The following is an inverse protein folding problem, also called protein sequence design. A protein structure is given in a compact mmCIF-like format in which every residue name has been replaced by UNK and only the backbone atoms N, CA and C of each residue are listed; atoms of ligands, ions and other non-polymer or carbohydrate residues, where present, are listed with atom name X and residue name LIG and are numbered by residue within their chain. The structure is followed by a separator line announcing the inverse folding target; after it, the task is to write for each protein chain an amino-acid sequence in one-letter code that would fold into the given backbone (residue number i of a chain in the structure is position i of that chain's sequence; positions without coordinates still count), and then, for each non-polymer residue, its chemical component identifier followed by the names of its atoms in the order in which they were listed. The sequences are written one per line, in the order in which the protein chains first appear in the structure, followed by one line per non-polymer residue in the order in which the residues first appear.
data_IF_014807508956
#
_entry.id   IF_014807508956
#
_cell.length_a   1.000
_cell.length_b   1.000
_cell.length_c   1.000
_cell.angle_alpha   90.00
_cell.angle_beta   90.00
_cell.angle_gamma   90.00
#
_symmetry.space_group_name_H-M   'P 1'
#
loop_
_entity.id
_entity.type
_entity.pdbx_description
1 polymer ?
#
# COMPACT_ATOMS: atom_id res chain seq x y z
N UNK A 1 -40.82 -19.26 14.78
CA UNK A 1 -39.91 -18.57 13.97
C UNK A 1 -38.31 -18.43 14.64
N UNK A 2 -37.45 -19.16 14.37
CA UNK A 2 -36.23 -18.62 15.45
C UNK A 2 -35.67 -17.52 14.65
N UNK A 3 -34.46 -16.82 15.63
CA UNK A 3 -33.41 -15.74 14.94
C UNK A 3 -32.90 -15.97 13.61
N UNK A 4 -32.44 -17.34 13.32
CA UNK A 4 -32.48 -17.02 11.98
C UNK A 4 -33.25 -16.64 10.81
N UNK A 5 -34.44 -16.78 10.64
CA UNK A 5 -35.02 -15.62 9.73
C UNK A 5 -35.40 -14.58 9.86
N UNK A 6 -34.99 -14.29 10.46
CA UNK A 6 -34.46 -12.54 10.49
C UNK A 6 -32.83 -12.00 10.09
N UNK A 7 -32.56 -13.03 10.09
CA UNK A 7 -31.03 -12.73 9.60
C UNK A 7 -31.07 -12.58 7.72
N UNK A 8 -32.58 -14.08 7.20
CA UNK A 8 -32.74 -14.28 5.89
C UNK A 8 -33.33 -12.70 5.00
N UNK A 9 -34.19 -11.82 5.68
CA UNK A 9 -35.16 -10.77 5.57
C UNK A 9 -34.54 -9.69 4.49
N UNK A 10 -33.19 -9.30 4.95
CA UNK A 10 -32.65 -8.33 4.11
C UNK A 10 -32.39 -8.01 2.97
N UNK A 11 -32.44 -9.48 1.83
CA UNK A 11 -32.26 -9.68 0.55
C UNK A 11 -32.92 -8.81 -0.11
N UNK A 12 -34.00 -8.62 -0.22
CA UNK A 12 -34.97 -7.82 -0.93
C UNK A 12 -35.13 -6.05 -1.02
N UNK A 13 -33.84 -5.64 -1.08
CA UNK A 13 -33.79 -4.75 -2.04
C UNK A 13 -32.57 -4.58 -2.98
N UNK A 14 -32.09 -4.87 -4.51
CA UNK A 14 -30.91 -4.94 -4.74
C UNK A 14 -29.71 -5.77 -3.85
N UNK A 15 -29.83 -7.07 -4.37
CA UNK A 15 -28.85 -7.62 -4.29
C UNK A 15 -27.67 -7.60 -3.20
N UNK A 16 -28.12 -7.78 -2.22
CA UNK A 16 -27.28 -8.10 -0.62
C UNK A 16 -27.19 -9.38 -0.63
N UNK A 17 -26.12 -10.13 -0.09
CA UNK A 17 -25.70 -11.61 0.34
C UNK A 17 -24.44 -11.80 1.32
N UNK A 18 -25.54 -12.07 2.62
CA UNK A 18 -24.59 -12.53 3.77
C UNK A 18 -24.68 -13.62 3.35
N UNK A 19 -24.01 -14.52 3.51
CA UNK A 19 -23.83 -16.39 3.39
C UNK A 19 -24.07 -16.92 4.37
N UNK A 20 -22.83 -16.81 5.65
CA UNK A 20 -22.75 -17.08 6.89
C UNK A 20 -22.04 -16.05 7.92
N UNK A 21 -22.11 -16.38 8.94
CA UNK A 21 -21.09 -15.12 9.83
C UNK A 21 -21.56 -14.70 11.33
N UNK A 22 -20.93 -13.56 11.68
CA UNK A 22 -21.56 -13.32 13.13
C UNK A 22 -21.22 -12.14 12.86
N UNK A 23 -22.00 -11.40 13.45
CA UNK A 23 -21.95 -9.36 13.61
C UNK A 23 -21.56 -9.03 12.55
N UNK A 24 -21.92 -9.42 11.40
CA UNK A 24 -21.63 -8.89 10.05
C UNK A 24 -22.74 -7.89 9.33
N UNK A 25 -22.16 -6.76 8.95
CA UNK A 25 -23.08 -5.88 8.28
C UNK A 25 -22.88 -5.15 6.96
N UNK A 26 -24.26 -5.41 6.17
CA UNK A 26 -24.20 -4.37 4.61
C UNK A 26 -25.32 -3.42 4.47
N UNK A 27 -24.78 -2.52 4.00
CA UNK A 27 -26.00 -1.01 3.79
C UNK A 27 -25.66 -1.13 1.95
N UNK A 28 -27.02 -1.22 1.24
CA UNK A 28 -27.69 -0.59 0.39
C UNK A 28 -27.44 -1.60 -0.78
N UNK A 29 -26.26 -1.41 -1.69
CA UNK A 29 -26.72 -2.11 -3.22
C UNK A 29 -25.78 -3.01 -3.82
N UNK A 30 -26.08 -4.39 -4.25
CA UNK A 30 -24.87 -5.35 -5.02
C UNK A 30 -23.61 -5.60 -3.62
N UNK A 31 -24.06 -6.28 -3.05
CA UNK A 31 -22.67 -6.29 -1.78
C UNK A 31 -23.01 -7.35 -1.28
N UNK A 32 -21.56 -8.42 -1.02
CA UNK A 32 -21.46 -9.74 -0.48
C UNK A 32 -20.47 -9.85 0.68
N UNK A 33 -20.56 -10.75 1.76
CA UNK A 33 -19.87 -10.83 2.56
C UNK A 33 -20.08 -12.26 2.92
N UNK A 34 -19.61 -13.25 1.99
CA UNK A 34 -19.51 -14.78 2.19
C UNK A 34 -19.47 -15.34 3.60
N UNK A 35 -18.23 -15.38 4.40
CA UNK A 35 -18.41 -15.65 5.50
C UNK A 35 -17.75 -14.61 6.29
N UNK A 36 -17.28 -14.78 7.70
CA UNK A 36 -16.52 -14.17 8.50
C UNK A 36 -17.38 -13.72 9.72
N UNK A 37 -16.08 -12.58 10.79
CA UNK A 37 -17.04 -12.04 12.05
C UNK A 37 -17.00 -10.62 11.64
N UNK A 38 -17.70 -9.74 12.31
CA UNK A 38 -17.36 -7.98 12.32
C UNK A 38 -17.31 -7.36 11.58
N UNK A 39 -17.29 -7.88 10.29
CA UNK A 39 -17.28 -7.39 8.54
C UNK A 39 -18.43 -6.04 8.25
N UNK A 40 -18.16 -5.18 7.62
CA UNK A 40 -18.70 -3.88 7.41
C UNK A 40 -18.87 -3.26 6.02
N UNK A 41 -19.92 -3.42 5.40
CA UNK A 41 -19.95 -3.23 3.56
C UNK A 41 -21.05 -2.16 3.57
N UNK A 42 -20.55 -0.75 3.01
CA UNK A 42 -21.14 0.74 2.94
C UNK A 42 -21.49 0.90 1.00
N UNK A 43 -22.72 0.87 0.50
CA UNK A 43 -23.10 1.67 -1.21
C UNK A 43 -22.76 0.47 -2.06
N UNK A 44 -21.79 0.64 -2.67
CA UNK A 44 -22.07 0.05 -4.06
C UNK A 44 -21.42 -0.91 -4.85
N UNK A 45 -21.35 -1.84 -5.18
CA UNK A 45 -21.03 -3.61 -5.58
C UNK A 45 -19.55 -3.73 -5.00
N UNK A 46 -19.81 -4.38 -3.68
CA UNK A 46 -18.78 -4.80 -2.69
C UNK A 46 -18.70 -5.93 -2.28
N UNK A 47 -17.37 -6.80 -2.53
CA UNK A 47 -16.84 -7.72 -1.31
C UNK A 47 -16.32 -7.99 -0.64
N UNK A 48 -16.44 -8.87 0.12
CA UNK A 48 -16.07 -9.39 1.46
C UNK A 48 -15.81 -10.81 1.64
N UNK A 49 -15.07 -11.50 1.11
CA UNK A 49 -15.31 -13.66 1.07
C UNK A 49 -14.84 -13.69 2.74
N UNK A 50 -14.37 -13.35 3.36
CA UNK A 50 -13.94 -14.15 4.33
C UNK A 50 -13.32 -12.66 5.09
N UNK A 51 -12.68 -12.84 6.51
CA UNK A 51 -12.53 -12.55 7.50
C UNK A 51 -13.26 -11.62 9.26
N UNK A 52 -12.17 -10.81 9.84
CA UNK A 52 -12.67 -10.41 11.10
C UNK A 52 -12.74 -8.82 11.05
N UNK A 53 -13.49 -8.27 11.13
CA UNK A 53 -13.32 -6.90 11.54
C UNK A 53 -13.32 -5.79 10.29
N UNK A 54 -13.21 -5.94 9.28
CA UNK A 54 -13.10 -5.97 7.89
C UNK A 54 -13.71 -4.44 7.71
N UNK A 55 -13.48 -3.74 6.85
CA UNK A 55 -14.57 -2.35 6.92
C UNK A 55 -14.62 -2.16 5.48
N UNK A 56 -15.35 -1.99 4.42
CA UNK A 56 -15.62 -1.68 3.04
C UNK A 56 -16.53 -0.66 2.94
N UNK A 57 -16.16 0.83 1.79
CA UNK A 57 -17.36 1.89 1.80
C UNK A 57 -17.28 2.15 0.79
N UNK A 58 -17.95 2.65 -0.54
CA UNK A 58 -17.96 3.03 -1.81
C UNK A 58 -17.11 2.07 -2.78
N UNK A 59 -17.87 2.90 -4.33
CA UNK A 59 -17.89 1.70 -5.10
C UNK A 59 -17.48 0.60 -5.29
N UNK A 60 -17.42 -0.07 -5.86
CA UNK A 60 -16.71 -1.56 -6.82
C UNK A 60 -14.85 -1.62 -5.79
N UNK A 61 -15.17 -1.94 -5.09
CA UNK A 61 -14.32 -3.03 -3.66
C UNK A 61 -14.09 -4.35 -3.48
N UNK A 62 -13.40 -4.72 -2.69
CA UNK A 62 -12.75 -6.48 -2.63
C UNK A 62 -12.10 -6.27 -1.41
N UNK A 63 -12.37 -6.60 -0.56
CA UNK A 63 -11.34 -7.69 0.87
C UNK A 63 -11.73 -9.68 0.33
N UNK A 64 -10.65 -9.73 -0.02
CA UNK A 64 -10.95 -11.57 -0.25
C UNK A 64 -10.51 -12.39 1.06
N UNK A 65 -9.68 -12.02 1.90
CA UNK A 65 -9.73 -12.25 3.61
C UNK A 65 -8.41 -11.19 4.75
N UNK A 66 -8.73 -11.67 5.98
CA UNK A 66 -7.79 -10.57 6.62
C UNK A 66 -8.35 -10.41 7.89
N UNK A 67 -7.76 -9.50 8.42
CA UNK A 67 -8.19 -8.88 9.65
C UNK A 67 -8.04 -7.56 10.42
N UNK A 68 -8.95 -6.76 10.53
CA UNK A 68 -8.74 -5.10 10.67
C UNK A 68 -8.23 -4.14 9.30
N UNK A 69 -8.78 -4.88 8.54
CA UNK A 69 -8.58 -3.94 6.91
C UNK A 69 -9.77 -3.12 6.63
N UNK A 70 -9.04 -1.79 6.32
CA UNK A 70 -10.11 -0.46 5.79
C UNK A 70 -10.26 -0.18 4.74
N UNK A 71 -11.12 0.16 3.61
CA UNK A 71 -11.33 0.30 2.35
C UNK A 71 -12.20 1.50 1.96
N UNK A 72 -11.36 2.49 1.24
CA UNK A 72 -12.80 3.47 1.65
C UNK A 72 -13.13 4.28 0.64
N UNK A 73 -12.77 3.65 -0.62
CA UNK A 73 -13.05 5.00 -2.18
C UNK A 73 -12.61 3.85 -3.54
N UNK A 74 -12.94 4.47 -4.96
CA UNK A 74 -13.59 3.52 -6.02
C UNK A 74 -12.52 2.48 -5.91
N UNK A 75 -13.02 1.63 -6.86
CA UNK A 75 -12.31 0.06 -7.02
C UNK A 75 -10.78 0.36 -6.37
N UNK A 76 -10.97 -0.54 -5.14
CA UNK A 76 -10.09 -0.83 -4.24
C UNK A 76 -10.12 -2.36 -4.31
N UNK A 77 -8.92 -2.88 -3.57
CA UNK A 77 -8.53 -4.26 -3.64
C UNK A 77 -7.63 -4.48 -2.63
N UNK A 78 -8.26 -5.24 -1.16
CA UNK A 78 -7.24 -6.28 -0.51
C UNK A 78 -7.61 -7.61 -0.27
N UNK A 79 -6.13 -8.29 -0.99
CA UNK A 79 -6.21 -9.93 -1.31
C UNK A 79 -6.14 -10.69 0.04
N UNK A 80 -5.36 -9.74 1.17
CA UNK A 80 -5.30 -10.72 2.05
C UNK A 80 -4.48 -9.61 3.64
N UNK A 81 -4.59 -9.78 4.78
CA UNK A 81 -3.77 -9.16 5.48
C UNK A 81 -4.45 -9.01 6.96
N UNK A 82 -3.32 -8.13 7.38
CA UNK A 82 -4.18 -7.28 8.55
C UNK A 82 -3.98 -5.94 9.00
N UNK A 83 -5.29 -5.21 9.85
CA UNK A 83 -4.84 -3.47 10.04
C UNK A 83 -4.56 -2.87 8.66
N UNK A 84 -4.29 -3.16 7.19
CA UNK A 84 -3.65 -2.31 6.32
C UNK A 84 -5.37 -1.45 6.05
N UNK A 85 -5.11 0.06 5.03
CA UNK A 85 -5.88 0.73 5.26
C UNK A 85 -5.55 1.38 3.50
N UNK A 86 -6.81 1.22 3.12
CA UNK A 86 -6.92 2.21 1.64
C UNK A 86 -8.03 3.04 1.04
N UNK A 87 -7.50 4.35 0.46
CA UNK A 87 -8.27 5.68 0.94
C UNK A 87 -8.98 5.91 -0.48
N UNK A 88 -8.35 6.35 -1.61
CA UNK A 88 -8.69 6.76 -2.44
C UNK A 88 -9.54 5.92 -3.61
N UNK A 89 -8.38 6.30 -4.60
CA UNK A 89 -9.12 5.31 -6.31
C UNK A 89 -7.75 4.79 -6.76
N UNK A 90 -8.48 2.85 -7.37
CA UNK A 90 -7.59 2.00 -8.11
C UNK A 90 -6.57 1.86 -7.61
N UNK A 91 -6.80 1.36 -6.02
CA UNK A 91 -5.59 0.59 -5.24
C UNK A 91 -5.71 -0.70 -4.95
N UNK A 92 -4.53 -1.04 -4.82
CA UNK A 92 -4.27 -2.81 -4.20
C UNK A 92 -3.27 -3.08 -3.40
N UNK A 93 -3.76 -3.33 -2.21
CA UNK A 93 -3.09 -4.47 -1.22
C UNK A 93 -3.20 -5.77 -1.60
N UNK A 94 -2.33 -6.67 -1.86
CA UNK A 94 -2.15 -8.34 -2.37
C UNK A 94 -1.86 -9.17 -0.95
N UNK A 95 -1.25 -8.71 0.35
CA UNK A 95 -1.20 -8.76 1.65
C UNK A 95 -0.11 -8.19 2.30
N UNK A 96 0.41 -8.18 3.28
CA UNK A 96 0.49 -7.47 4.53
C UNK A 96 0.07 -6.89 5.70
N UNK A 97 0.70 -6.45 6.67
CA UNK A 97 -0.01 -6.17 8.12
C UNK A 97 0.48 -4.66 8.05
N UNK A 98 -0.37 -3.64 8.70
CA UNK A 98 -0.34 -2.41 8.85
C UNK A 98 0.06 -1.20 7.42
N UNK A 99 0.13 -1.88 6.82
CA UNK A 99 0.26 -1.03 5.18
C UNK A 99 -0.80 0.33 5.31
N UNK A 100 -1.01 1.24 4.66
CA UNK A 100 -1.50 2.54 4.21
C UNK A 100 -1.47 3.15 2.84
N UNK A 101 -2.20 3.69 2.02
CA UNK A 101 -2.48 3.67 0.84
C UNK A 101 -3.26 4.66 0.84
N UNK A 102 -2.81 6.27 -0.19
CA UNK A 102 -3.41 6.94 -0.07
C UNK A 102 -4.23 7.57 -1.06
N UNK A 103 -3.60 8.13 -2.31
CA UNK A 103 -4.26 8.21 -3.32
C UNK A 103 -4.62 8.19 -4.91
N UNK A 104 -3.96 7.64 -6.11
CA UNK A 104 -4.07 7.21 -6.96
C UNK A 104 -3.17 6.46 -7.43
N UNK A 105 -3.86 5.41 -8.11
CA UNK A 105 -3.36 4.08 -9.12
C UNK A 105 -2.02 3.48 -8.15
N UNK A 106 -2.40 3.00 -6.49
CA UNK A 106 -1.17 3.05 -5.62
C UNK A 106 -1.78 1.01 -5.53
N UNK A 107 -0.36 0.35 -5.47
CA UNK A 107 -0.24 -0.96 -5.33
C UNK A 107 0.61 -1.56 -3.74
N UNK A 108 0.35 -2.11 -2.92
CA UNK A 108 1.36 -2.89 -1.95
C UNK A 108 1.52 -4.50 -2.79
N UNK A 109 2.32 -4.94 -2.86
CA UNK A 109 1.87 -6.48 -3.06
C UNK A 109 2.25 -7.29 -1.74
N UNK A 110 3.00 -6.78 -1.12
CA UNK A 110 3.70 -7.70 0.47
C UNK A 110 4.14 -6.50 1.28
N UNK A 111 4.26 -6.51 2.85
CA UNK A 111 5.10 -5.72 3.30
C UNK A 111 4.14 -5.45 5.15
N UNK A 112 4.72 -4.89 5.79
CA UNK A 112 4.54 -4.62 7.66
C UNK A 112 4.75 -2.76 7.53
N UNK A 113 4.17 -1.77 7.73
CA UNK A 113 3.91 -0.89 7.78
C UNK A 113 4.19 -0.01 7.07
N UNK A 114 4.37 -0.27 5.71
CA UNK A 114 4.83 0.58 4.53
C UNK A 114 3.51 1.70 3.84
N UNK A 115 3.97 2.98 3.91
CA UNK A 115 2.89 4.01 3.53
C UNK A 115 3.07 4.85 2.25
N UNK A 116 2.23 4.71 1.63
CA UNK A 116 2.07 5.31 -0.10
C UNK A 116 1.04 6.51 -0.09
N UNK A 117 1.24 7.84 -0.60
CA UNK A 117 0.50 9.00 -0.43
C UNK A 117 -0.02 9.33 -1.46
N UNK A 118 0.81 9.61 -2.69
CA UNK A 118 -0.15 10.16 -4.46
C UNK A 118 -0.56 9.51 -5.42
N UNK A 119 0.35 9.75 -6.60
CA UNK A 119 0.38 8.98 -7.69
C UNK A 119 0.93 8.03 -8.15
N UNK A 120 0.36 6.89 -8.67
CA UNK A 120 1.14 5.95 -9.45
C UNK A 120 2.18 5.59 -8.65
N UNK A 121 2.24 4.98 -7.62
CA UNK A 121 3.48 4.33 -6.87
C UNK A 121 3.06 2.41 -6.15
N UNK A 122 4.19 2.26 -6.44
CA UNK A 122 4.59 0.61 -6.06
C UNK A 122 5.20 0.50 -4.76
N UNK A 123 5.04 -1.02 -3.90
CA UNK A 123 5.93 -1.07 -2.76
C UNK A 123 5.72 -2.36 -3.50
N UNK A 124 6.55 -3.36 -3.82
CA UNK A 124 6.46 -4.93 -4.30
C UNK A 124 6.54 -5.54 -2.96
N UNK A 125 7.54 -5.48 -2.18
CA UNK A 125 7.88 -5.98 -0.89
C UNK A 125 8.57 -5.32 0.24
N UNK A 126 8.14 -5.45 1.56
CA UNK A 126 9.28 -4.51 2.58
C UNK A 126 8.80 -4.26 4.02
N UNK A 127 9.03 -3.73 4.67
CA UNK A 127 8.91 -2.94 6.31
C UNK A 127 9.13 -1.69 6.75
N UNK A 128 8.06 -0.98 7.20
CA UNK A 128 8.21 0.64 7.27
C UNK A 128 8.86 1.64 6.20
N UNK A 129 8.54 1.36 4.69
CA UNK A 129 8.72 2.47 3.70
C UNK A 129 7.94 3.54 3.33
N UNK A 130 8.21 4.67 2.81
CA UNK A 130 6.99 5.37 3.14
C UNK A 130 7.74 5.90 1.39
N UNK A 131 6.62 6.41 0.57
CA UNK A 131 6.45 6.77 -0.73
C UNK A 131 4.99 7.72 -1.06
N UNK A 132 5.86 9.35 -1.17
CA UNK A 132 5.18 10.49 -1.13
C UNK A 132 4.43 11.21 -1.82
N UNK A 133 4.58 11.08 -3.44
CA UNK A 133 4.74 11.98 -4.53
C UNK A 133 4.25 11.15 -5.62
N UNK A 134 5.25 11.07 -6.84
CA UNK A 134 4.67 10.91 -7.88
C UNK A 134 5.75 9.22 -9.13
N UNK A 135 5.10 8.92 -9.21
CA UNK A 135 5.89 7.57 -10.04
C UNK A 135 6.76 6.79 -9.24
N UNK A 136 6.52 6.25 -8.25
CA UNK A 136 7.98 5.84 -7.05
C UNK A 136 7.65 3.99 -6.83
N UNK A 137 8.62 3.89 -6.88
CA UNK A 137 8.54 2.25 -6.85
C UNK A 137 9.94 1.77 -5.62
N UNK A 138 9.26 0.86 -5.01
CA UNK A 138 10.15 0.26 -3.83
C UNK A 138 9.58 -1.42 -4.60
N UNK A 139 10.73 -2.05 -4.70
CA UNK A 139 11.07 -3.64 -4.81
C UNK A 139 10.88 -4.68 -3.44
N UNK A 140 11.55 -3.95 -2.75
CA UNK A 140 11.92 -4.44 -1.64
C UNK A 140 12.75 -3.70 -0.54
N UNK A 141 12.61 -3.94 0.94
CA UNK A 141 13.51 -3.19 1.66
C UNK A 141 12.94 -2.93 2.85
N UNK A 142 14.08 -2.11 3.83
CA UNK A 142 13.29 -1.63 5.53
C UNK A 142 13.28 -0.46 5.23
N UNK A 143 12.69 0.91 6.54
CA UNK A 143 12.92 1.73 6.69
C UNK A 143 13.10 2.43 5.12
N UNK A 144 12.70 2.34 4.20
CA UNK A 144 13.07 3.53 2.80
C UNK A 144 12.10 4.43 2.68
N UNK A 145 12.29 5.71 2.73
CA UNK A 145 11.36 7.07 2.35
C UNK A 145 12.10 7.69 1.06
N UNK A 146 11.15 8.21 0.15
CA UNK A 146 11.24 8.12 -1.42
C UNK A 146 10.08 9.28 -1.39
N UNK A 147 10.77 10.93 -1.62
CA UNK A 147 10.08 12.12 -1.90
C UNK A 147 10.12 12.79 -3.28
N UNK A 148 9.07 12.69 -3.81
CA UNK A 148 9.09 13.96 -5.05
C UNK A 148 8.86 12.80 -6.31
N UNK A 149 9.45 13.33 -7.24
CA UNK A 149 9.00 12.39 -8.78
C UNK A 149 9.82 11.13 -9.35
N UNK A 150 9.40 10.47 -9.54
CA UNK A 150 10.22 9.41 -10.52
C UNK A 150 11.74 8.61 -9.95
N UNK A 151 11.51 7.59 -8.62
CA UNK A 151 12.40 7.45 -7.93
C UNK A 151 11.85 5.66 -7.92
N UNK A 152 13.29 4.96 -7.53
CA UNK A 152 12.74 3.32 -7.52
C UNK A 152 13.55 2.97 -6.63
N UNK A 153 12.97 2.41 -5.90
CA UNK A 153 14.41 1.20 -4.71
C UNK A 153 13.96 -0.12 -4.51
N UNK A 154 14.92 -0.94 -5.75
CA UNK A 154 14.06 -2.57 -5.51
C UNK A 154 15.17 -3.66 -4.84
N UNK A 155 15.56 -3.20 -3.35
CA UNK A 155 16.21 -4.17 -2.67
C UNK A 155 16.36 -2.70 -1.31
N UNK A 156 17.23 -3.53 -0.20
CA UNK A 156 18.25 -2.21 0.52
C UNK A 156 17.69 -1.89 2.05
N UNK A 157 18.43 -0.72 3.00
CA UNK A 157 17.67 -0.18 3.89
C UNK A 157 18.23 0.92 4.07
N UNK A 158 16.92 1.88 4.83
CA UNK A 158 17.38 3.21 5.31
C UNK A 158 17.59 4.37 3.99
N UNK A 159 17.29 3.82 3.28
CA UNK A 159 17.21 5.09 1.66
C UNK A 159 16.36 6.00 2.30
N UNK A 160 16.76 7.49 2.11
CA UNK A 160 16.03 8.50 2.13
C UNK A 160 16.05 9.42 0.94
N UNK A 161 14.94 9.07 -0.48
CA UNK A 161 15.14 10.42 -1.19
C UNK A 161 14.40 10.90 -0.88
N UNK A 162 14.98 12.61 -1.93
CA UNK A 162 14.37 13.70 -1.93
C UNK A 162 14.03 13.76 -3.49
N UNK A 163 13.77 14.89 -4.10
CA UNK A 163 13.81 15.85 -5.18
C UNK A 163 13.76 14.81 -6.40
N UNK A 164 15.24 15.60 -7.59
CA UNK A 164 14.49 15.17 -9.17
C UNK A 164 15.85 13.80 -9.46
N UNK A 165 15.15 12.50 -9.18
CA UNK A 165 15.01 11.35 -10.04
C UNK A 165 16.50 10.51 -9.28
N UNK A 166 16.06 8.87 -9.44
CA UNK A 166 16.95 8.21 -9.43
C UNK A 166 17.47 7.50 -7.64
N UNK A 167 18.44 7.30 -7.55
CA UNK A 167 18.87 5.80 -8.12
C UNK A 167 17.84 4.07 -7.16
N UNK A 168 18.32 3.35 -6.46
CA UNK A 168 17.40 2.12 -6.66
C UNK A 168 18.67 1.61 -5.68
N UNK A 169 17.80 0.00 -4.86
CA UNK A 169 18.40 -1.20 -5.15
C UNK A 169 19.26 -1.64 -3.89
N UNK A 170 20.96 -1.92 -3.93
CA UNK A 170 21.55 -0.55 -3.91
C UNK A 170 20.85 0.16 -3.29
N UNK A 171 21.56 0.52 -1.90
CA UNK A 171 21.16 0.26 -0.95
C UNK A 171 21.20 -0.83 0.11
N UNK A 172 22.45 -0.57 1.12
CA UNK A 172 23.62 0.26 0.93
C UNK A 172 23.15 1.44 0.27
N UNK A 173 23.62 2.72 0.86
CA UNK A 173 23.26 4.03 0.19
C UNK A 173 22.10 4.40 -0.38
N UNK A 174 21.13 5.22 0.72
CA UNK A 174 21.91 7.17 0.89
C UNK A 174 21.03 8.04 -0.32
N UNK A 175 20.47 7.96 -1.20
CA UNK A 175 20.16 8.93 -2.21
C UNK A 175 19.03 9.91 -1.42
N UNK A 176 19.57 11.16 -1.61
CA UNK A 176 18.91 12.36 -0.82
C UNK A 176 18.66 13.30 -2.11
N UNK A 177 18.47 15.24 -2.09
CA UNK A 177 18.78 15.50 -3.01
C UNK A 177 19.03 17.06 -3.18
N UNK A 178 19.16 17.39 -4.80
CA UNK A 178 20.70 18.40 -4.85
C UNK A 178 21.19 17.49 -6.22
N UNK A 179 22.63 17.37 -5.97
CA UNK A 179 23.47 16.60 -7.38
C UNK A 179 23.65 15.39 -7.39
N UNK A 180 22.90 14.20 -7.65
CA UNK A 180 23.10 12.76 -8.01
C UNK A 180 23.67 12.11 -7.09
N UNK A 181 23.35 10.94 -6.91
CA UNK A 181 22.19 9.90 -7.32
C UNK A 181 22.34 8.21 -6.80
N UNK A 182 23.12 7.27 -6.71
CA UNK A 182 23.77 6.24 -5.14
C UNK A 182 23.57 4.67 -5.86
N UNK A 183 24.13 3.84 -5.14
CA UNK A 183 24.60 2.50 -5.49
C UNK A 183 25.02 1.70 -4.40
N UNK A 184 24.50 -0.03 -3.76
CA UNK A 184 24.93 -1.25 -2.98
C UNK A 184 25.80 -1.47 -2.72
N UNK A 185 26.50 -2.79 -3.89
CA UNK A 185 26.32 -3.42 -5.04
C UNK A 185 26.63 -2.54 -6.45
N UNK A 186 27.46 -1.41 -6.55
CA UNK A 186 27.23 -0.41 -5.84
C UNK A 186 27.84 -0.22 -4.23
N UNK A 187 29.59 0.22 -4.63
CA UNK A 187 30.04 1.74 -4.47
C UNK A 187 28.92 3.21 -3.78
N UNK A 188 29.15 3.31 -3.05
CA UNK A 188 28.78 3.84 -1.72
C UNK A 188 28.40 4.94 -2.50
N UNK A 189 27.79 6.11 -1.21
CA UNK A 189 26.69 7.48 -1.63
C UNK A 189 26.35 7.98 -2.16
N UNK A 190 26.96 8.55 -2.96
CA UNK A 190 26.18 9.81 -3.99
C UNK A 190 25.49 10.55 -3.42
N UNK A 191 25.39 11.84 -1.90
CA UNK A 191 25.01 12.62 -1.29
C UNK A 191 25.49 13.73 -2.48
N UNK A 192 24.41 14.75 -1.82
CA UNK A 192 23.56 15.78 -2.76
C UNK A 192 23.92 17.59 -2.83
N UNK A 193 24.56 17.51 -1.60
CA UNK A 193 24.38 19.38 -1.56
C UNK A 193 25.92 19.69 -2.20
N UNK A 194 27.14 19.41 -1.60
CA UNK A 194 27.67 18.76 -0.74
C UNK A 194 27.22 17.04 -0.62
N UNK A 195 28.47 16.53 -1.24
CA UNK A 195 29.04 15.28 -1.14
C UNK A 195 28.37 14.25 -1.88
N UNK A 196 28.64 14.20 -3.12
CA UNK A 196 28.65 12.53 -3.53
C UNK A 196 29.54 11.94 -2.71
N UNK A 197 29.97 10.79 -2.70
CA UNK A 197 31.27 9.36 -2.40
C UNK A 197 30.77 8.11 -2.72
N UNK A 198 31.65 7.53 -3.71
CA UNK A 198 31.19 5.74 -4.09
C UNK A 198 32.17 5.01 -3.85
N UNK A 199 31.79 3.52 -3.06
CA UNK A 199 32.44 2.75 -2.52
C UNK A 199 33.03 1.10 -3.40
N UNK A 200 32.64 0.27 -3.91
CA UNK A 200 33.02 -1.02 -4.55
C UNK A 200 32.37 -1.00 -6.22
N UNK A 201 33.46 -1.45 -7.48
CA UNK A 201 33.29 -0.63 -8.77
C UNK A 201 34.39 0.43 -8.62
N UNK A 202 34.47 1.54 -9.22
CA UNK A 202 35.10 2.63 -9.11
C UNK A 202 34.40 4.15 -8.65
N UNK A 203 35.27 4.88 -8.65
CA UNK A 203 35.00 6.46 -8.53
C UNK A 203 33.67 6.87 -7.50
N UNK A 204 34.52 7.54 -6.02
CA UNK A 204 33.65 8.13 -5.53
C UNK A 204 34.03 9.72 -5.72
N UNK A 205 32.97 9.88 -7.10
CA UNK A 205 32.08 11.38 -6.80
C UNK A 205 31.97 12.04 -5.76
N UNK A 206 32.25 13.56 -5.58
CA UNK A 206 31.66 14.59 -5.19
C UNK A 206 31.35 15.65 -5.40
N UNK A 207 30.37 16.46 -4.70
CA UNK A 207 29.92 18.05 -5.14
C UNK A 207 30.02 18.84 -4.29
N UNK A 208 30.84 20.09 -3.70
CA UNK A 208 30.47 20.57 -2.56
C UNK A 208 30.03 22.22 -2.99
N UNK A 209 29.55 22.90 -1.53
CA UNK A 209 29.17 24.44 -2.05
C UNK A 209 29.41 25.18 -0.54
N UNK A 210 30.58 26.04 -0.67
CA UNK A 210 31.04 27.00 0.22
C UNK A 210 30.55 27.46 1.33
#
# INVERSE_FOLDING_TARGET
MTLDQVLTFFVYLHHQVISTGRENVVHLHHQVISTGRENVVHLHHQVISTGRENVVHLHHQVISTGRENVVHLHHQVISTGRENVVHLHHQVISTGRENVVHLHHQVISTGRENVVHLHHQVISTGRENVVHLHHQVISTGRENVVHLHHQVISTGRENVVHLHHQVISTGRENVVHLHHQVISTGRENVVHLHHQVISTGRENVVHLHH
#
